data_IF_350687744615
#
_entry.id   IF_350687744615
#
_cell.length_a   1.000
_cell.length_b   1.000
_cell.length_c   1.000
_cell.angle_alpha   90.00
_cell.angle_beta   90.00
_cell.angle_gamma   90.00
#
_symmetry.space_group_name_H-M   'P 1'
#
loop_
_entity.id
_entity.type
_entity.pdbx_description
1 polymer ?
#
# COMPACT_ATOMS: atom_id res chain seq x y z
N UNK A 1 10.21 -22.02 11.80
CA UNK A 1 8.79 -21.85 11.38
C UNK A 1 9.49 -20.94 8.98
N UNK A 2 10.75 -20.49 9.85
CA UNK A 2 10.99 -19.82 8.37
C UNK A 2 11.69 -20.58 7.48
N UNK A 3 12.14 -21.65 7.56
CA UNK A 3 13.15 -22.79 6.20
C UNK A 3 12.30 -22.98 5.34
N UNK A 4 11.04 -23.03 5.43
CA UNK A 4 10.54 -23.87 3.65
C UNK A 4 10.52 -22.42 3.01
N UNK A 5 10.88 -20.98 3.17
CA UNK A 5 11.05 -19.93 2.01
C UNK A 5 12.75 -20.39 1.89
N UNK A 6 13.75 -20.48 2.58
CA UNK A 6 15.03 -20.76 2.55
C UNK A 6 15.05 -21.75 1.72
N UNK A 7 14.36 -22.98 2.00
CA UNK A 7 14.64 -24.10 0.89
C UNK A 7 13.49 -23.95 -0.65
N UNK A 8 12.93 -22.97 -0.53
CA UNK A 8 12.44 -22.33 -2.07
C UNK A 8 13.43 -21.39 -2.41
N UNK A 9 14.23 -20.98 -2.12
CA UNK A 9 15.46 -20.10 -2.40
C UNK A 9 16.24 -20.56 -3.31
N UNK A 10 16.60 -22.20 -2.21
CA UNK A 10 17.91 -23.25 -3.00
C UNK A 10 16.89 -24.15 -4.38
N UNK A 11 15.45 -24.09 -3.83
CA UNK A 11 15.33 -24.84 -4.84
C UNK A 11 14.60 -24.24 -6.18
N UNK A 12 14.98 -22.78 -6.11
CA UNK A 12 14.74 -21.74 -7.43
C UNK A 12 15.69 -21.95 -7.73
N UNK A 13 16.92 -21.53 -6.89
CA UNK A 13 18.57 -21.77 -7.61
C UNK A 13 19.16 -20.69 -8.18
N UNK A 14 19.49 -21.06 -9.70
CA UNK A 14 20.13 -19.82 -10.54
C UNK A 14 18.54 -19.27 -11.38
N UNK A 15 17.58 -19.27 -10.86
CA UNK A 15 16.59 -18.22 -11.24
C UNK A 15 17.14 -16.50 -11.01
N UNK A 16 16.40 -15.80 -11.31
CA UNK A 16 16.50 -14.52 -11.24
C UNK A 16 15.01 -14.21 -9.80
N UNK A 17 15.79 -13.44 -8.64
CA UNK A 17 15.06 -13.60 -8.13
C UNK A 17 14.59 -12.08 -7.87
N UNK A 18 15.71 -10.80 -8.04
CA UNK A 18 15.80 -9.60 -8.38
C UNK A 18 16.29 -8.75 -9.33
N UNK A 19 15.95 -7.73 -9.70
CA UNK A 19 16.77 -7.23 -10.72
C UNK A 19 16.57 -5.71 -9.84
N UNK A 20 17.80 -5.17 -10.16
CA UNK A 20 18.19 -3.66 -9.65
C UNK A 20 19.33 -3.00 -9.36
N UNK A 21 19.33 -1.92 -10.18
CA UNK A 21 20.51 -1.00 -10.27
C UNK A 21 20.53 -1.43 -11.49
N UNK A 22 20.50 -2.35 -12.63
CA UNK A 22 21.34 -2.80 -13.76
C UNK A 22 21.82 -4.06 -13.49
N UNK A 23 21.95 -5.05 -12.53
CA UNK A 23 21.89 -6.37 -11.94
C UNK A 23 20.97 -7.25 -11.94
N UNK A 24 21.32 -8.32 -12.19
CA UNK A 24 20.65 -9.34 -11.94
C UNK A 24 21.13 -10.06 -10.39
N UNK A 25 20.44 -10.99 -9.79
CA UNK A 25 20.65 -11.26 -8.46
C UNK A 25 19.70 -12.50 -8.49
N UNK A 26 20.20 -14.11 -8.52
CA UNK A 26 19.31 -15.41 -8.36
C UNK A 26 18.91 -15.55 -7.16
N UNK A 27 17.91 -16.75 -6.78
CA UNK A 27 18.21 -17.15 -5.96
C UNK A 27 18.72 -17.76 -5.08
N UNK A 28 19.63 -18.40 -5.40
CA UNK A 28 21.00 -18.73 -4.65
C UNK A 28 21.42 -17.92 -4.52
N UNK A 29 22.01 -16.36 -5.37
CA UNK A 29 23.06 -15.62 -4.95
C UNK A 29 22.13 -14.55 -3.56
N UNK A 30 21.20 -15.24 -3.52
CA UNK A 30 19.87 -13.74 -2.35
C UNK A 30 20.32 -14.59 -1.23
N UNK A 31 20.08 -16.00 -1.05
CA UNK A 31 20.32 -17.20 0.22
C UNK A 31 21.79 -17.38 -0.25
N UNK A 32 22.79 -17.24 -0.13
CA UNK A 32 24.03 -16.65 0.24
C UNK A 32 24.57 -15.41 0.81
N UNK A 33 23.97 -14.54 0.40
CA UNK A 33 23.70 -13.49 1.18
C UNK A 33 23.61 -13.06 2.16
N UNK A 34 22.10 -14.17 2.42
CA UNK A 34 21.18 -14.00 3.84
C UNK A 34 22.42 -14.88 4.79
N UNK A 35 22.81 -15.67 4.17
CA UNK A 35 23.59 -16.32 5.30
C UNK A 35 25.26 -15.87 5.02
N UNK A 36 25.41 -15.10 4.67
CA UNK A 36 26.67 -14.58 5.11
C UNK A 36 26.34 -13.27 6.28
N UNK A 37 24.88 -12.23 6.19
CA UNK A 37 24.56 -11.29 6.70
C UNK A 37 24.04 -12.27 8.38
N UNK A 38 23.51 -12.84 8.43
CA UNK A 38 23.24 -13.99 9.44
C UNK A 38 24.44 -14.48 10.00
N UNK A 39 25.61 -14.35 9.39
CA UNK A 39 27.12 -14.49 10.55
C UNK A 39 27.24 -13.46 10.89
N UNK A 40 27.25 -12.29 10.67
CA UNK A 40 28.12 -10.50 11.05
C UNK A 40 26.64 -10.15 11.81
N UNK A 41 25.44 -10.39 11.67
CA UNK A 41 24.39 -10.13 12.66
C UNK A 41 24.36 -10.74 13.77
N UNK A 42 24.98 -11.73 13.72
CA UNK A 42 24.86 -12.99 14.88
C UNK A 42 25.71 -12.31 15.72
N UNK A 43 26.94 -11.92 15.75
CA UNK A 43 27.90 -10.92 16.47
C UNK A 43 27.69 -9.32 17.08
N UNK A 44 26.52 -9.24 16.35
CA UNK A 44 26.41 -7.55 16.72
C UNK A 44 25.02 -7.01 17.43
N UNK A 45 23.82 -8.27 16.73
CA UNK A 45 22.95 -8.05 17.26
C UNK A 45 22.13 -9.64 17.68
N UNK A 46 21.87 -8.93 18.88
CA UNK A 46 20.96 -10.34 19.89
C UNK A 46 19.92 -10.98 19.76
N UNK A 47 19.27 -11.95 19.73
CA UNK A 47 18.31 -12.24 19.56
C UNK A 47 16.84 -11.71 20.14
N UNK A 48 15.96 -11.94 19.37
CA UNK A 48 14.65 -10.69 19.92
C UNK A 48 14.97 -9.27 20.79
N UNK A 49 15.98 -9.02 20.06
CA UNK A 49 15.94 -7.02 19.72
C UNK A 49 15.30 -6.83 18.89
N UNK A 50 15.05 -5.61 18.93
CA UNK A 50 13.75 -4.51 17.73
C UNK A 50 14.97 -4.14 16.68
N UNK A 51 15.29 -3.83 15.85
CA UNK A 51 15.77 -3.54 14.75
C UNK A 51 15.24 -2.97 14.10
N UNK A 52 15.73 -1.76 13.33
CA UNK A 52 15.04 -0.70 12.44
C UNK A 52 16.38 -0.96 11.10
N UNK A 53 15.68 -1.26 9.75
CA UNK A 53 16.05 -1.41 8.74
C UNK A 53 15.51 0.40 8.20
N UNK A 54 16.98 0.64 8.13
CA UNK A 54 16.78 2.39 7.12
C UNK A 54 17.24 2.15 6.25
N UNK A 55 16.06 2.30 4.80
CA UNK A 55 16.06 2.39 3.19
C UNK A 55 14.73 1.31 2.69
N UNK A 56 14.95 2.07 1.33
CA UNK A 56 13.80 1.15 0.48
C UNK A 56 14.57 -0.14 0.01
N UNK A 57 13.86 -0.48 -1.10
CA UNK A 57 14.31 -1.94 -0.87
C UNK A 57 15.34 -1.99 -1.81
N UNK A 58 16.37 -3.16 -2.05
CA UNK A 58 17.66 -3.00 -2.36
C UNK A 58 17.60 -5.05 -1.83
N UNK A 59 19.25 -5.29 -2.98
CA UNK A 59 19.08 -6.53 -2.71
C UNK A 59 19.79 -6.80 -0.80
N UNK A 60 20.16 -5.91 -0.32
CA UNK A 60 20.99 -5.88 0.60
C UNK A 60 19.78 -5.73 2.10
N UNK A 61 18.98 -4.77 1.52
CA UNK A 61 17.41 -4.60 2.54
C UNK A 61 16.81 -6.33 2.65
N UNK A 62 16.44 -6.42 1.35
CA UNK A 62 15.61 -7.90 1.54
C UNK A 62 16.22 -8.78 2.64
N UNK A 63 18.05 -8.98 2.15
CA UNK A 63 18.46 -10.07 2.64
C UNK A 63 18.92 -9.83 4.66
N UNK A 64 18.88 -8.18 4.57
CA UNK A 64 18.75 -8.17 6.29
C UNK A 64 17.94 -8.68 6.69
N UNK A 65 16.49 -8.39 5.84
CA UNK A 65 15.40 -8.50 6.50
C UNK A 65 14.88 -9.95 7.11
N UNK A 66 15.41 -11.01 5.92
CA UNK A 66 15.50 -12.32 5.91
C UNK A 66 16.62 -12.82 7.31
N UNK A 67 17.70 -12.12 7.22
CA UNK A 67 18.66 -12.90 8.18
C UNK A 67 17.99 -12.04 9.81
N UNK A 68 17.39 -11.13 10.08
CA UNK A 68 17.31 -10.82 11.15
C UNK A 68 15.79 -11.47 11.70
N UNK A 69 14.79 -12.01 10.76
CA UNK A 69 13.64 -12.90 11.03
C UNK A 69 14.09 -14.35 11.51
N UNK A 70 15.41 -15.09 10.44
CA UNK A 70 15.99 -16.11 11.53
C UNK A 70 16.46 -16.03 12.62
N UNK A 71 17.48 -14.66 12.78
CA UNK A 71 17.95 -14.46 14.26
C UNK A 71 16.47 -14.20 15.38
N UNK A 72 15.25 -14.30 15.11
CA UNK A 72 14.23 -14.25 15.84
C UNK A 72 14.10 -12.53 15.91
N UNK A 73 14.67 -11.60 15.29
CA UNK A 73 14.20 -9.99 16.03
C UNK A 73 13.48 -9.31 15.39
N UNK A 74 12.73 -8.30 16.27
CA UNK A 74 11.27 -7.62 15.56
C UNK A 74 12.20 -7.09 14.39
N UNK A 75 11.56 -6.63 13.58
CA UNK A 75 12.21 -5.85 12.76
C UNK A 75 10.98 -4.79 12.06
N UNK A 76 11.98 -3.22 12.04
CA UNK A 76 11.32 -1.81 11.54
C UNK A 76 11.49 -1.30 10.44
N UNK A 77 11.13 -1.73 8.92
CA UNK A 77 11.48 -1.34 7.80
C UNK A 77 11.14 -0.03 7.77
N UNK A 78 11.75 1.20 7.91
CA UNK A 78 11.84 2.71 7.54
C UNK A 78 12.29 3.07 6.28
N UNK A 79 11.19 3.89 5.50
CA UNK A 79 11.69 4.03 4.47
C UNK A 79 11.89 5.87 4.29
N UNK A 80 11.74 6.83 4.97
CA UNK A 80 11.69 7.69 5.39
C UNK A 80 12.69 7.99 5.48
N UNK A 81 13.16 9.93 4.88
CA UNK A 81 14.14 10.39 4.63
C UNK A 81 14.56 11.09 5.03
N UNK A 82 13.46 11.90 6.27
CA UNK A 82 13.46 12.95 7.28
C UNK A 82 13.82 12.36 8.30
N UNK A 83 14.86 13.07 8.95
CA UNK A 83 15.74 12.52 10.06
C UNK A 83 15.01 12.75 11.15
N UNK A 84 13.77 13.47 11.33
CA UNK A 84 12.83 13.30 12.20
C UNK A 84 11.82 12.29 12.56
N UNK A 85 11.27 12.11 11.96
CA UNK A 85 10.81 11.27 11.15
C UNK A 85 11.33 9.87 11.46
N UNK A 86 12.31 9.61 11.23
CA UNK A 86 12.69 8.02 11.39
C UNK A 86 13.36 8.49 12.68
N UNK A 87 13.84 9.10 13.50
CA UNK A 87 13.87 9.08 14.95
C UNK A 87 12.69 9.09 16.61
N UNK A 88 11.24 9.66 15.45
CA UNK A 88 10.15 9.42 15.71
C UNK A 88 9.82 7.86 15.90
N UNK A 89 9.88 7.17 14.59
CA UNK A 89 9.65 5.90 14.18
C UNK A 89 10.45 5.11 15.41
N UNK A 90 11.74 5.09 15.56
CA UNK A 90 12.76 4.27 15.84
C UNK A 90 12.24 4.57 17.35
N UNK A 91 11.93 5.84 18.17
CA UNK A 91 11.65 5.81 19.60
C UNK A 91 10.29 5.30 19.58
N UNK A 92 9.03 5.38 18.75
CA UNK A 92 7.82 4.79 19.07
C UNK A 92 7.92 3.25 18.92
N UNK A 93 9.20 2.27 18.05
CA UNK A 93 9.20 0.76 18.13
C UNK A 93 10.02 0.38 19.15
N UNK A 94 10.75 1.19 19.74
CA UNK A 94 11.18 0.57 20.87
C UNK A 94 12.69 -0.38 20.42
N UNK A 95 13.45 0.37 19.32
CA UNK A 95 14.36 0.13 18.84
C UNK A 95 15.63 -0.16 19.78
N UNK A 96 16.41 -1.28 19.58
CA UNK A 96 17.69 -1.54 20.39
C UNK A 96 18.86 -1.40 19.56
N UNK A 97 18.22 -1.26 18.18
CA UNK A 97 19.33 -1.34 16.99
C UNK A 97 18.96 -0.60 15.70
N UNK A 98 20.04 -0.25 15.42
CA UNK A 98 19.66 0.55 13.71
C UNK A 98 20.61 -0.20 12.50
N UNK A 99 19.79 -0.69 11.68
CA UNK A 99 20.58 -0.98 10.38
C UNK A 99 20.55 0.42 9.06
N UNK A 100 21.80 0.68 9.34
CA UNK A 100 21.46 1.62 7.88
C UNK A 100 22.08 1.23 6.52
N UNK A 101 20.79 1.41 5.50
CA UNK A 101 21.89 0.49 3.60
C UNK A 101 21.78 1.95 3.32
N UNK A 102 23.53 1.62 2.88
CA UNK A 102 24.04 2.67 2.39
C UNK A 102 24.80 2.32 1.53
N UNK A 103 24.98 2.77 -0.03
CA UNK A 103 25.62 1.81 -1.15
C UNK A 103 26.04 0.37 -1.48
N UNK A 104 24.70 -0.26 -1.11
CA UNK A 104 24.66 -2.00 -1.17
C UNK A 104 25.75 -2.20 0.07
N UNK A 105 25.77 -1.63 1.22
CA UNK A 105 26.25 -1.89 2.24
C UNK A 105 25.22 -1.41 3.47
N UNK A 106 25.47 -2.40 4.85
CA UNK A 106 24.72 -2.04 5.55
C UNK A 106 26.08 -1.69 6.89
N UNK A 107 25.25 -0.47 7.98
CA UNK A 107 26.21 -0.38 8.67
C UNK A 107 25.36 -0.26 10.21
N UNK A 108 25.73 -1.15 11.39
CA UNK A 108 24.87 -1.18 11.85
C UNK A 108 25.06 -0.24 13.34
N UNK A 109 24.29 0.47 13.90
CA UNK A 109 24.46 1.52 14.92
C UNK A 109 23.69 0.52 16.40
N UNK A 110 24.08 1.23 17.53
CA UNK A 110 23.49 1.13 18.84
C UNK A 110 22.30 1.67 19.20
N UNK A 111 21.16 1.45 19.91
CA UNK A 111 20.41 2.49 20.11
C UNK A 111 19.91 2.31 21.99
N UNK A 112 19.52 3.13 22.61
CA UNK A 112 19.38 3.00 23.79
C UNK A 112 17.95 3.07 23.96
N UNK A 113 17.01 2.06 23.97
CA UNK A 113 15.36 1.69 23.73
C UNK A 113 14.74 2.37 25.17
N UNK A 114 13.82 3.24 24.68
CA UNK A 114 12.45 2.96 26.30
C UNK A 114 12.85 1.61 26.47
N UNK A 115 11.41 1.57 27.91
CA UNK A 115 11.21 0.07 28.56
C UNK A 115 10.42 -0.20 27.18
N UNK A 116 10.47 -1.67 27.08
CA UNK A 116 9.76 -2.42 26.31
C UNK A 116 8.16 -2.78 26.61
N UNK A 117 7.39 -2.22 25.18
CA UNK A 117 5.86 -2.54 25.57
C UNK A 117 5.62 -3.85 25.69
N UNK A 118 4.20 -4.89 26.92
CA UNK A 118 4.20 -5.35 27.02
C UNK A 118 4.21 -6.47 25.74
N UNK A 119 3.68 -6.07 24.73
CA UNK A 119 3.24 -6.69 23.52
C UNK A 119 4.58 -7.16 22.78
N UNK A 120 5.31 -6.49 22.81
CA UNK A 120 7.25 -6.53 22.72
C UNK A 120 7.24 -7.69 23.43
N UNK A 121 7.43 -8.16 24.78
CA UNK A 121 7.74 -9.08 25.81
C UNK A 121 7.37 -9.97 25.72
N UNK A 122 6.11 -10.15 25.02
CA UNK A 122 5.40 -10.98 24.64
C UNK A 122 5.63 -12.10 23.82
N UNK A 123 6.08 -11.48 22.76
CA UNK A 123 6.25 -12.16 21.54
C UNK A 123 7.66 -12.32 21.51
N UNK A 124 8.68 -11.79 22.20
CA UNK A 124 9.88 -12.18 22.82
C UNK A 124 9.67 -13.72 23.13
N UNK A 125 8.94 -13.62 24.23
CA UNK A 125 8.76 -14.94 25.03
C UNK A 125 8.09 -16.19 24.29
N UNK A 126 7.33 -15.85 23.13
CA UNK A 126 7.41 -16.80 22.33
C UNK A 126 7.93 -17.09 21.57
N UNK A 127 9.25 -16.54 21.43
CA UNK A 127 10.81 -16.63 20.35
C UNK A 127 9.93 -16.66 18.71
N UNK A 128 9.48 -15.73 18.92
CA UNK A 128 8.59 -15.46 17.31
C UNK A 128 9.13 -14.26 16.75
N UNK A 129 9.74 -14.42 15.37
CA UNK A 129 10.14 -13.00 14.93
C UNK A 129 9.03 -12.22 14.82
N UNK A 130 9.35 -10.72 14.66
CA UNK A 130 8.25 -9.53 14.55
C UNK A 130 7.87 -8.51 13.71
N UNK A 131 7.44 -7.76 13.17
CA UNK A 131 7.04 -6.91 12.26
C UNK A 131 6.67 -5.86 12.65
N UNK A 132 7.38 -4.32 12.89
CA UNK A 132 6.53 -3.07 13.47
C UNK A 132 6.25 -2.35 12.04
N UNK A 133 5.13 -1.90 11.68
CA UNK A 133 4.95 -0.86 10.31
C UNK A 133 4.03 0.41 11.18
N UNK A 134 4.08 1.37 10.46
CA UNK A 134 3.83 2.85 10.75
C UNK A 134 2.61 2.62 9.88
N UNK A 135 1.22 3.26 10.30
CA UNK A 135 0.10 3.77 9.43
C UNK A 135 0.75 5.12 8.56
N UNK A 136 0.04 5.41 7.30
CA UNK A 136 0.38 7.10 7.05
C UNK A 136 -0.63 7.53 7.48
N UNK A 137 -0.62 8.02 8.73
CA UNK A 137 -1.54 9.17 9.35
C UNK A 137 -1.41 10.41 8.26
N UNK A 138 -2.83 10.66 8.29
CA UNK A 138 -2.36 12.62 7.28
C UNK A 138 -2.56 13.45 8.21
N UNK A 139 -2.71 13.37 9.60
CA UNK A 139 -2.98 14.64 10.97
C UNK A 139 -2.98 13.84 12.21
N UNK A 140 -2.30 13.03 12.43
CA UNK A 140 -2.05 12.46 13.53
C UNK A 140 -0.24 11.53 13.51
N UNK A 141 -0.02 11.52 15.03
CA UNK A 141 1.41 10.84 14.84
C UNK A 141 0.89 9.63 14.31
N UNK A 142 1.69 8.66 13.71
CA UNK A 142 1.57 7.84 12.82
C UNK A 142 1.87 6.53 13.98
N UNK A 143 0.67 5.71 13.53
CA UNK A 143 0.49 4.21 14.21
C UNK A 143 0.93 3.01 14.45
N UNK A 144 2.26 3.11 15.60
CA UNK A 144 3.30 1.71 15.15
C UNK A 144 2.29 0.63 15.29
N UNK A 145 2.03 -0.63 14.69
CA UNK A 145 1.42 -2.26 14.56
C UNK A 145 2.56 -3.01 14.21
N UNK A 146 2.10 -3.55 15.52
CA UNK A 146 3.03 -4.95 15.94
C UNK A 146 2.48 -6.45 15.12
N UNK A 147 2.48 -6.57 14.15
CA UNK A 147 2.80 -8.58 13.93
C UNK A 147 3.42 -9.34 14.33
N UNK A 148 3.11 -10.60 14.37
CA UNK A 148 3.53 -11.80 14.80
C UNK A 148 4.17 -11.92 12.88
N UNK A 149 5.25 -12.25 12.65
CA UNK A 149 6.23 -12.03 11.08
C UNK A 149 5.91 -13.33 10.84
N UNK A 150 6.11 -14.54 11.58
CA UNK A 150 6.61 -15.37 11.58
C UNK A 150 5.13 -16.08 10.51
N UNK A 151 3.84 -15.73 11.52
CA UNK A 151 2.49 -16.22 11.28
C UNK A 151 2.32 -15.54 10.08
N UNK A 152 2.71 -14.37 9.50
CA UNK A 152 2.86 -13.36 8.19
C UNK A 152 3.08 -14.09 7.60
N UNK A 153 4.16 -14.53 7.31
CA UNK A 153 5.06 -15.37 6.80
C UNK A 153 4.53 -16.61 5.97
N UNK A 154 4.01 -17.11 7.60
CA UNK A 154 3.28 -18.17 6.85
C UNK A 154 1.89 -18.62 6.14
N UNK A 155 1.47 -17.28 5.97
CA UNK A 155 0.64 -17.45 4.71
C UNK A 155 0.64 -17.23 3.34
N UNK A 156 2.03 -16.88 2.64
CA UNK A 156 2.82 -17.43 1.99
C UNK A 156 2.89 -18.65 1.61
N UNK A 157 3.12 -19.78 2.59
CA UNK A 157 3.30 -21.30 2.00
C UNK A 157 2.74 -21.94 1.37
N UNK A 158 3.27 -22.97 0.66
CA UNK A 158 2.74 -24.10 0.11
C UNK A 158 1.82 -22.89 -1.24
N UNK A 159 2.26 -21.56 -1.72
CA UNK A 159 1.85 -21.05 -2.82
C UNK A 159 2.18 -22.17 -4.09
N UNK A 160 1.42 -22.31 -5.06
CA UNK A 160 2.05 -22.60 -6.41
C UNK A 160 3.19 -21.34 -6.92
N UNK A 161 4.16 -22.25 -7.84
CA UNK A 161 5.21 -21.48 -8.45
C UNK A 161 4.78 -20.81 -10.03
N UNK A 162 5.10 -19.76 -10.35
CA UNK A 162 5.01 -19.31 -11.13
C UNK A 162 6.06 -18.49 -11.72
N UNK A 163 6.21 -18.07 -13.03
CA UNK A 163 7.21 -17.54 -13.60
C UNK A 163 6.47 -15.95 -14.15
N UNK A 164 6.79 -15.01 -13.31
CA UNK A 164 6.62 -13.55 -13.54
C UNK A 164 7.54 -12.63 -13.53
N UNK A 165 7.53 -11.39 -13.86
CA UNK A 165 8.35 -10.47 -13.97
C UNK A 165 7.15 -9.25 -13.08
N UNK A 166 7.71 -8.83 -11.88
CA UNK A 166 6.91 -7.92 -11.04
C UNK A 166 7.71 -7.01 -10.67
N UNK A 167 6.67 -5.97 -10.48
CA UNK A 167 7.46 -4.59 -10.25
C UNK A 167 7.27 -4.60 -8.95
N UNK A 168 7.84 -4.22 -7.66
CA UNK A 168 8.13 -3.83 -6.31
C UNK A 168 7.37 -2.36 -6.33
N UNK A 169 6.42 -2.17 -6.07
CA UNK A 169 6.03 -0.58 -6.34
C UNK A 169 5.75 0.21 -4.98
N UNK A 170 4.95 -0.19 -4.37
CA UNK A 170 4.49 0.13 -3.08
C UNK A 170 6.12 0.05 -1.61
N UNK A 171 6.38 0.60 -0.97
CA UNK A 171 7.16 0.97 -0.33
C UNK A 171 7.22 -0.11 0.78
N UNK A 172 8.69 -0.43 0.97
CA UNK A 172 9.49 -1.56 1.92
C UNK A 172 8.52 -1.57 3.34
N UNK A 173 8.40 -0.49 3.72
CA UNK A 173 7.76 0.10 4.98
C UNK A 173 6.60 0.05 4.94
N UNK A 174 5.75 -0.52 3.70
CA UNK A 174 4.01 -0.41 3.96
C UNK A 174 3.59 -2.41 3.84
N UNK A 175 2.90 -2.40 4.31
CA UNK A 175 2.06 -4.20 4.06
C UNK A 175 1.87 -4.43 2.57
N UNK A 176 1.28 -3.66 1.57
CA UNK A 176 1.46 -4.30 0.20
C UNK A 176 2.34 -4.23 -0.38
N UNK A 177 3.41 -3.43 0.03
CA UNK A 177 4.74 -3.62 -0.24
C UNK A 177 5.68 -5.36 -0.17
N UNK A 178 5.13 -5.36 1.18
CA UNK A 178 5.80 -6.49 1.85
C UNK A 178 5.14 -7.86 1.44
N UNK A 179 3.84 -7.54 1.11
CA UNK A 179 3.02 -8.28 0.65
C UNK A 179 3.35 -9.11 -0.91
N UNK A 180 3.89 -7.61 -1.47
CA UNK A 180 4.66 -8.14 -2.90
C UNK A 180 5.67 -8.63 -3.10
N UNK A 181 6.80 -8.21 -2.52
CA UNK A 181 7.73 -9.11 -1.99
C UNK A 181 7.77 -10.37 -1.67
N UNK A 182 6.98 -11.07 -0.74
CA UNK A 182 6.45 -12.17 0.23
C UNK A 182 6.18 -12.97 -1.33
N UNK A 183 4.89 -12.86 -1.92
CA UNK A 183 4.33 -13.22 -2.93
C UNK A 183 5.11 -13.58 -3.74
N UNK A 184 6.14 -12.53 -4.44
CA UNK A 184 6.94 -13.05 -5.68
C UNK A 184 8.04 -13.55 -5.24
N UNK A 185 8.96 -13.71 -3.99
CA UNK A 185 10.04 -14.70 -3.56
C UNK A 185 9.50 -15.68 -2.72
N UNK A 186 8.05 -16.23 -2.72
CA UNK A 186 7.43 -17.58 -2.44
C UNK A 186 7.24 -18.46 -3.75
N UNK A 187 6.69 -17.91 -4.71
CA UNK A 187 6.43 -18.30 -6.03
C UNK A 187 7.57 -18.44 -6.84
N UNK A 188 8.62 -17.99 -6.76
CA UNK A 188 9.95 -18.28 -7.93
C UNK A 188 9.67 -17.61 -8.89
N UNK A 189 9.32 -16.42 -8.66
CA UNK A 189 9.13 -15.05 -9.56
C UNK A 189 10.44 -14.19 -9.78
N UNK A 190 10.48 -13.01 -10.63
CA UNK A 190 11.45 -11.94 -11.01
C UNK A 190 11.00 -10.87 -9.85
N UNK A 191 11.95 -10.25 -9.54
CA UNK A 191 11.07 -8.62 -8.78
C UNK A 191 12.33 -7.85 -9.15
N UNK A 192 11.36 -6.63 -10.05
CA UNK A 192 12.13 -5.82 -10.13
C UNK A 192 11.87 -4.61 -9.24
N UNK A 193 12.95 -3.37 -9.18
CA UNK A 193 13.06 -2.98 -7.89
C UNK A 193 12.94 -1.52 -8.73
N UNK A 194 12.25 -0.44 -8.34
CA UNK A 194 12.60 0.65 -9.06
C UNK A 194 13.49 1.36 -8.59
N UNK A 195 14.38 2.24 -8.32
CA UNK A 195 14.65 3.25 -8.79
C UNK A 195 14.44 4.37 -7.81
N UNK A 196 13.12 4.83 -9.15
CA UNK A 196 12.73 6.12 -9.29
C UNK A 196 10.90 5.36 -8.66
N UNK A 197 9.46 6.19 -8.54
CA UNK A 197 8.71 5.81 -8.94
C UNK A 197 7.74 6.94 -9.69
N UNK A 198 8.17 7.47 -10.40
CA UNK A 198 7.81 8.20 -11.68
C UNK A 198 6.64 7.53 -12.83
N UNK A 199 5.99 8.28 -13.30
CA UNK A 199 5.43 7.37 -14.32
C UNK A 199 6.30 7.26 -15.64
N UNK A 200 7.40 7.96 -16.07
CA UNK A 200 8.52 7.53 -17.24
C UNK A 200 9.00 6.43 -16.76
N UNK A 201 9.80 6.61 -15.48
CA UNK A 201 10.49 5.41 -15.25
C UNK A 201 10.16 4.10 -14.70
N UNK A 202 9.14 4.00 -14.51
CA UNK A 202 8.13 2.81 -13.96
C UNK A 202 7.19 1.79 -15.59
N UNK A 203 7.52 3.62 -16.64
CA UNK A 203 7.03 2.57 -18.08
C UNK A 203 8.19 2.23 -18.51
N UNK A 204 9.57 2.75 -18.86
CA UNK A 204 10.81 2.16 -18.89
C UNK A 204 10.99 0.81 -18.33
N UNK A 205 10.79 0.94 -17.02
CA UNK A 205 11.57 -0.59 -16.41
C UNK A 205 10.35 -1.75 -17.18
N UNK A 206 8.44 -1.66 -16.86
CA UNK A 206 7.94 -2.45 -17.56
C UNK A 206 8.07 -3.16 -19.07
N UNK A 207 8.84 -2.39 -19.92
CA UNK A 207 9.42 -2.06 -21.42
C UNK A 207 10.67 -3.06 -21.30
N UNK A 208 11.52 -2.68 -20.32
CA UNK A 208 12.98 -3.29 -20.38
C UNK A 208 13.09 -4.49 -19.31
N UNK A 209 12.33 -4.77 -18.83
CA UNK A 209 12.21 -6.18 -18.21
C UNK A 209 11.35 -7.34 -18.52
N UNK A 210 9.99 -6.55 -19.09
CA UNK A 210 9.26 -7.47 -19.34
C UNK A 210 8.27 -7.59 -18.51
N UNK A 211 7.80 -6.64 -18.04
CA UNK A 211 6.88 -6.50 -16.44
C UNK A 211 5.50 -6.87 -17.01
N UNK A 212 5.51 -8.04 -16.53
CA UNK A 212 3.86 -8.64 -16.58
C UNK A 212 2.43 -8.44 -15.37
N UNK A 213 3.12 -8.46 -14.53
CA UNK A 213 2.22 -7.69 -13.32
C UNK A 213 2.47 -6.24 -12.72
N UNK A 214 2.02 -5.12 -12.89
CA UNK A 214 1.98 -4.01 -12.14
C UNK A 214 0.85 -3.70 -10.72
N UNK A 215 1.24 -3.86 -9.71
CA UNK A 215 0.99 -3.69 -8.32
C UNK A 215 0.91 -2.11 -8.55
N UNK A 216 -0.21 -1.29 -7.77
CA UNK A 216 -0.19 0.22 -8.07
C UNK A 216 -1.53 0.83 -7.40
N UNK A 217 -1.40 1.82 -6.99
CA UNK A 217 -2.64 2.45 -6.71
C UNK A 217 -3.34 3.52 -7.68
N UNK A 218 -4.58 3.79 -7.33
CA UNK A 218 -5.35 4.72 -8.60
C UNK A 218 -4.83 6.11 -9.16
N UNK A 219 -4.16 6.94 -8.01
CA UNK A 219 -3.86 7.84 -8.66
C UNK A 219 -2.27 7.92 -9.22
N UNK A 220 -1.42 6.71 -9.13
CA UNK A 220 -0.43 6.45 -10.00
C UNK A 220 -0.93 6.02 -11.23
N UNK A 221 -2.17 5.58 -11.55
CA UNK A 221 -2.66 5.10 -12.93
C UNK A 221 -3.18 5.87 -13.85
N UNK A 222 -3.49 7.12 -12.77
CA UNK A 222 -4.02 8.13 -13.40
C UNK A 222 -2.64 9.03 -14.00
N UNK A 223 -1.83 9.50 -12.90
CA UNK A 223 -0.61 9.89 -13.30
C UNK A 223 -0.12 9.31 -14.94
N UNK A 224 0.24 8.05 -15.42
CA UNK A 224 0.58 7.43 -16.41
C UNK A 224 -0.28 8.09 -17.57
N UNK A 225 -1.56 7.90 -17.68
CA UNK A 225 -2.38 8.64 -18.03
C UNK A 225 -2.14 9.98 -18.20
N UNK A 226 -2.05 11.06 -17.04
CA UNK A 226 -1.64 12.39 -17.84
C UNK A 226 -0.27 12.56 -18.36
N UNK A 227 0.60 11.78 -18.03
CA UNK A 227 1.67 12.44 -18.63
C UNK A 227 2.29 11.82 -19.36
N UNK A 228 0.60 10.64 -20.50
CA UNK A 228 1.17 10.19 -21.59
C UNK A 228 2.41 8.99 -21.60
N UNK A 229 2.59 9.06 -20.49
CA UNK A 229 3.83 7.29 -20.45
C UNK A 229 3.78 6.41 -20.98
N UNK A 230 2.27 5.87 -20.81
CA UNK A 230 2.38 4.86 -22.13
C UNK A 230 1.94 4.70 -23.28
N UNK A 231 2.56 5.89 -24.03
CA UNK A 231 2.79 6.12 -25.45
C UNK A 231 4.12 6.05 -26.03
N UNK A 232 5.13 6.43 -24.67
CA UNK A 232 6.40 6.63 -25.24
C UNK A 232 6.99 5.11 -24.99
N UNK A 233 6.29 4.29 -24.20
CA UNK A 233 7.57 3.09 -23.89
C UNK A 233 6.36 1.62 -24.13
N UNK A 234 6.64 0.65 -24.72
CA UNK A 234 6.20 -1.05 -25.13
C UNK A 234 6.11 -1.65 -23.74
N UNK A 235 4.20 -1.12 -23.54
CA UNK A 235 4.11 -1.90 -22.47
C UNK A 235 3.26 -3.57 -22.44
N UNK A 236 3.26 -3.76 -23.63
CA UNK A 236 2.81 -4.89 -24.19
C UNK A 236 2.73 -6.67 -23.38
N UNK A 237 4.09 -6.23 -23.05
CA UNK A 237 4.47 -7.20 -21.33
C UNK A 237 3.59 -7.50 -20.68
N UNK A 238 2.82 -6.51 -20.50
CA UNK A 238 1.72 -6.44 -18.92
C UNK A 238 0.70 -6.97 -19.61
N UNK A 239 0.56 -7.84 -18.55
CA UNK A 239 -0.85 -9.09 -18.60
C UNK A 239 -1.68 -8.59 -17.34
N UNK A 240 -1.65 -8.09 -16.04
CA UNK A 240 -2.20 -7.57 -15.16
C UNK A 240 -2.20 -6.45 -14.18
N UNK A 241 -3.08 -5.42 -14.48
CA UNK A 241 -2.67 -4.07 -13.08
C UNK A 241 -3.52 -4.57 -11.55
N UNK A 242 -2.67 -4.72 -10.74
CA UNK A 242 -3.30 -4.79 -9.35
C UNK A 242 -3.27 -3.78 -9.00
N UNK A 243 -4.59 -3.01 -8.54
CA UNK A 243 -4.64 -1.60 -7.71
C UNK A 243 -5.81 -1.89 -6.33
N UNK A 244 -4.87 -0.90 -5.31
CA UNK A 244 -5.90 -0.76 -4.03
C UNK A 244 -5.22 0.35 -3.57
N UNK A 245 -5.09 0.10 -1.89
CA UNK A 245 -5.04 1.49 -1.03
C UNK A 245 -5.44 2.68 -1.19
N UNK A 246 -6.42 2.76 -2.10
CA UNK A 246 -7.49 3.99 -2.19
C UNK A 246 -8.75 3.38 -3.33
N UNK A 247 -10.00 4.05 -3.09
CA UNK A 247 -10.73 3.67 -3.73
C UNK A 247 -10.74 3.97 -5.14
N UNK A 248 -11.07 3.54 -6.06
CA UNK A 248 -10.90 3.42 -7.84
C UNK A 248 -12.27 4.26 -8.51
N UNK A 249 -12.14 5.45 -8.62
CA UNK A 249 -13.44 6.15 -9.68
C UNK A 249 -13.94 5.21 -11.01
N UNK A 250 -14.90 5.23 -11.09
CA UNK A 250 -15.35 3.95 -11.84
C UNK A 250 -14.98 4.84 -13.37
N UNK A 251 -14.76 6.15 -13.39
CA UNK A 251 -14.73 6.89 -14.73
C UNK A 251 -13.11 7.25 -14.77
N UNK A 252 -12.07 6.69 -13.61
CA UNK A 252 -10.40 6.46 -14.28
C UNK A 252 -10.67 4.66 -14.48
N UNK A 253 -11.49 4.01 -13.93
CA UNK A 253 -10.86 2.44 -14.44
C UNK A 253 -11.67 2.41 -15.93
N UNK A 254 -13.02 3.00 -16.34
CA UNK A 254 -12.81 3.33 -17.66
C UNK A 254 -11.88 3.74 -18.93
N UNK A 255 -11.56 5.18 -18.33
CA UNK A 255 -10.60 5.64 -18.87
C UNK A 255 -9.10 4.47 -19.32
N UNK A 256 -8.44 3.84 -18.24
CA UNK A 256 -7.50 2.79 -18.06
C UNK A 256 -8.04 1.68 -19.08
N UNK A 257 -9.48 1.25 -18.87
CA UNK A 257 -9.88 -0.20 -20.03
C UNK A 257 -9.34 0.34 -21.09
N UNK A 258 -9.74 1.94 -21.73
CA UNK A 258 -10.03 2.27 -22.85
C UNK A 258 -8.52 2.33 -23.50
N UNK A 259 -7.54 2.57 -22.82
CA UNK A 259 -6.33 2.60 -23.16
C UNK A 259 -5.58 1.53 -22.84
N UNK A 260 -5.88 0.17 -22.15
CA UNK A 260 -5.33 -0.99 -21.95
C UNK A 260 -6.24 -1.99 -22.16
N UNK A 261 -6.95 -2.22 -23.07
CA UNK A 261 -8.18 -3.01 -23.46
C UNK A 261 -7.48 -4.54 -23.28
N UNK A 262 -6.33 -4.90 -23.42
CA UNK A 262 -6.10 -6.56 -22.92
C UNK A 262 -5.95 -7.07 -21.60
N UNK A 263 -5.37 -5.95 -20.76
CA UNK A 263 -5.11 -5.74 -19.58
C UNK A 263 -6.24 -6.18 -18.43
N UNK A 264 -5.88 -7.34 -17.71
CA UNK A 264 -6.58 -7.38 -17.10
C UNK A 264 -6.78 -6.09 -15.14
N UNK A 265 -7.60 -5.90 -15.01
CA UNK A 265 -7.66 -4.94 -13.80
C UNK A 265 -8.18 -5.72 -12.82
N UNK A 266 -7.42 -5.86 -11.19
CA UNK A 266 -7.52 -6.76 -10.38
C UNK A 266 -7.89 -5.79 -9.05
N UNK A 267 -8.91 -5.73 -8.45
CA UNK A 267 -8.98 -4.66 -7.20
C UNK A 267 -8.07 -5.65 -6.05
N UNK A 268 -7.10 -5.33 -5.13
CA UNK A 268 -6.86 -5.79 -4.36
C UNK A 268 -7.28 -5.00 -3.10
N UNK A 269 -7.23 -5.62 -1.64
CA UNK A 269 -8.13 -5.11 -0.78
C UNK A 269 -6.92 -5.60 0.30
N UNK A 270 -6.98 -4.64 1.61
CA UNK A 270 -6.17 -4.99 3.04
C UNK A 270 -5.69 -3.40 3.26
N UNK A 271 -5.39 -4.11 5.17
CA UNK A 271 -5.08 -2.96 5.84
C UNK A 271 -4.28 -3.28 6.43
N UNK A 272 -3.31 -2.39 6.89
CA UNK A 272 -2.12 -2.80 7.74
C UNK A 272 -1.86 -3.29 8.93
N UNK A 273 -3.45 -3.30 9.36
CA UNK A 273 -3.87 -4.20 10.65
C UNK A 273 -4.43 -5.83 10.46
N UNK A 274 -4.98 -5.78 9.10
CA UNK A 274 -5.05 -7.29 9.19
C UNK A 274 -4.18 -7.73 7.96
N UNK A 275 -3.93 -7.39 7.00
CA UNK A 275 -2.80 -7.68 6.02
C UNK A 275 -3.74 -7.57 4.95
N UNK A 276 -3.26 -8.16 4.14
CA UNK A 276 -3.91 -8.23 2.39
C UNK A 276 -4.54 -9.56 2.07
N UNK A 277 -6.15 -9.06 1.64
CA UNK A 277 -7.13 -10.47 1.55
C UNK A 277 -6.27 -10.66 0.10
N UNK A 278 -6.56 -11.94 -0.15
CA UNK A 278 -7.34 -12.57 -1.39
C UNK A 278 -8.89 -11.67 -1.95
N UNK A 279 -8.65 -11.35 -3.18
CA UNK A 279 -9.94 -10.57 -3.52
C UNK A 279 -10.00 -10.77 -5.35
N UNK A 280 -11.28 -11.05 -5.76
CA UNK A 280 -11.52 -11.54 -6.86
C UNK A 280 -12.13 -10.31 -7.37
N UNK A 281 -12.10 -9.36 -8.31
CA UNK A 281 -12.51 -8.53 -8.89
C UNK A 281 -14.11 -9.41 -9.54
N UNK A 282 -15.31 -8.59 -9.57
CA UNK A 282 -16.42 -9.08 -10.72
C UNK A 282 -16.23 -9.26 -12.14
N UNK A 283 -15.34 -7.83 -12.45
CA UNK A 283 -15.01 -7.90 -14.18
C UNK A 283 -13.73 -7.16 -14.04
N UNK A 284 -12.93 -7.04 -15.16
CA UNK A 284 -11.97 -6.27 -15.08
C UNK A 284 -11.89 -4.78 -15.38
N UNK A 285 -13.32 -4.09 -15.58
CA UNK A 285 -14.03 -2.97 -15.81
C UNK A 285 -14.72 -2.64 -14.54
N UNK A 286 -15.19 -3.40 -13.47
CA UNK A 286 -15.53 -3.46 -12.82
C UNK A 286 -14.69 -2.75 -11.43
N UNK A 287 -15.46 -2.06 -10.29
CA UNK A 287 -15.27 -1.43 -8.72
C UNK A 287 -15.18 -2.79 -8.22
N UNK A 288 -16.14 -3.74 -7.89
CA UNK A 288 -16.99 -4.59 -7.54
C UNK A 288 -15.94 -5.93 -7.13
N UNK A 289 -15.38 -6.05 -6.17
CA UNK A 289 -14.61 -7.25 -5.65
C UNK A 289 -15.45 -7.94 -4.60
N UNK A 290 -14.99 -9.47 -4.64
CA UNK A 290 -15.26 -10.38 -3.82
C UNK A 290 -14.22 -10.50 -2.77
N UNK A 291 -13.91 -10.93 -1.51
CA UNK A 291 -13.23 -11.30 -0.77
C UNK A 291 -13.54 -12.94 -0.39
N UNK A 292 -12.41 -13.31 -1.30
CA UNK A 292 -12.21 -15.34 -1.26
C UNK A 292 -10.86 -15.10 -0.50
N UNK A 293 -10.77 -15.13 1.25
CA UNK A 293 -9.97 -15.65 1.65
C UNK A 293 -10.20 -16.63 2.98
N UNK A 294 -8.94 -17.98 3.04
CA UNK A 294 -9.26 -18.73 3.99
C UNK A 294 -8.66 -18.24 5.32
N UNK A 295 -7.93 -17.42 5.85
CA UNK A 295 -7.39 -16.64 6.74
C UNK A 295 -7.55 -15.19 7.40
N UNK A 296 -8.97 -14.62 6.39
CA UNK A 296 -9.70 -13.60 6.50
C UNK A 296 -11.08 -14.06 6.71
N UNK A 297 -11.75 -13.10 8.11
CA UNK A 297 -13.28 -13.60 7.42
C UNK A 297 -14.19 -11.68 7.37
N UNK A 298 -14.74 -11.41 6.62
CA UNK A 298 -15.47 -10.36 6.74
C UNK A 298 -16.79 -10.22 7.27
N UNK A 299 -17.62 -9.12 7.72
CA UNK A 299 -18.97 -8.56 7.97
C UNK A 299 -19.04 -7.26 7.23
N UNK A 300 -20.32 -6.76 7.31
CA UNK A 300 -20.44 -5.27 7.22
C UNK A 300 -21.54 -5.28 8.33
N UNK A 301 -20.72 -3.60 8.99
CA UNK A 301 -21.93 -3.68 10.13
C UNK A 301 -22.27 -2.00 9.65
N UNK A 302 -23.16 -1.26 9.21
CA UNK A 302 -24.21 -0.09 9.21
C UNK A 302 -23.03 0.24 8.11
N UNK A 303 -22.85 -0.78 6.87
CA UNK A 303 -22.38 -0.37 5.60
C UNK A 303 -20.78 -0.19 5.61
N UNK A 304 -20.29 -0.51 7.22
CA UNK A 304 -19.00 -0.18 7.47
C UNK A 304 -18.80 -1.55 6.98
N UNK A 305 -16.96 -1.76 6.20
CA UNK A 305 -16.80 -3.41 6.30
C UNK A 305 -15.61 -3.78 7.37
N UNK A 306 -16.25 -4.59 8.17
CA UNK A 306 -14.91 -4.98 9.34
C UNK A 306 -14.57 -6.40 8.75
N UNK A 307 -13.48 -6.72 9.33
CA UNK A 307 -12.43 -7.68 9.03
C UNK A 307 -12.05 -8.13 10.43
N UNK A 308 -11.74 -9.60 10.29
CA UNK A 308 -11.27 -10.69 11.53
C UNK A 308 -10.06 -11.26 10.53
N UNK A 309 -9.01 -11.32 11.13
CA UNK A 309 -7.35 -11.62 10.11
C UNK A 309 -6.68 -12.99 11.32
N UNK A 310 -6.39 -13.97 10.66
CA UNK A 310 -5.13 -14.18 11.32
C UNK A 310 -3.50 -14.20 11.67
N UNK A 311 -3.53 -13.18 10.20
CA UNK A 311 -2.16 -12.40 10.29
C UNK A 311 -2.67 -10.79 10.25
N UNK A 312 -3.52 -11.07 11.55
CA UNK A 312 -3.82 -9.28 12.04
C UNK A 312 -2.93 -8.98 13.28
N UNK A 313 -2.68 -7.78 13.78
CA UNK A 313 -1.54 -6.73 14.21
C UNK A 313 -1.87 -7.46 15.70
N UNK A 314 -0.81 -7.80 16.51
CA UNK A 314 -0.96 -8.40 18.02
C UNK A 314 -1.48 -6.83 18.97
N UNK A 315 -1.39 -6.03 18.07
CA UNK A 315 -1.40 -4.44 18.96
C UNK A 315 -1.27 -3.31 18.29
N UNK A 316 -1.20 -2.07 18.88
CA UNK A 316 -0.29 -1.04 18.69
C UNK A 316 0.26 -0.47 19.51
N UNK A 317 1.44 -0.25 19.19
CA UNK A 317 2.70 0.24 20.54
C UNK A 317 2.30 1.64 20.97
N UNK A 318 1.79 2.42 20.56
CA UNK A 318 1.34 3.56 21.09
C UNK A 318 -0.08 4.49 20.50
N UNK A 319 -1.05 3.93 20.64
CA UNK A 319 -2.13 3.88 20.31
C UNK A 319 -3.44 2.96 20.96
N UNK A 320 -4.53 3.41 21.28
CA UNK A 320 -5.23 2.42 21.87
C UNK A 320 -5.85 1.10 21.09
N UNK A 321 -6.08 0.49 20.96
CA UNK A 321 -7.45 -0.83 20.37
C UNK A 321 -8.28 -0.82 20.18
N UNK A 322 -9.40 0.77 20.01
CA UNK A 322 -11.11 1.23 19.89
C UNK A 322 -11.18 0.80 18.95
N UNK A 323 -10.06 0.77 17.19
CA UNK A 323 -10.87 -0.11 16.03
C UNK A 323 -11.03 -1.39 16.10
N UNK A 324 -10.73 -2.19 17.39
CA UNK A 324 -10.57 -3.26 17.08
C UNK A 324 -12.02 -3.81 18.75
N UNK A 325 -13.01 -4.68 18.07
CA UNK A 325 -14.06 -5.19 18.85
C UNK A 325 -13.19 -6.28 19.94
N UNK A 326 -13.91 -6.20 21.44
CA UNK A 326 -13.46 -7.45 22.11
C UNK A 326 -13.66 -9.42 21.13
N UNK A 327 -13.87 -9.34 20.35
CA UNK A 327 -14.20 -10.67 19.96
C UNK A 327 -13.37 -10.13 18.45
N UNK A 328 -12.44 -9.34 18.47
CA UNK A 328 -11.48 -9.28 17.82
C UNK A 328 -11.58 -9.04 15.99
N UNK A 329 -12.45 -8.33 15.92
CA UNK A 329 -12.81 -8.02 14.62
C UNK A 329 -12.62 -6.24 14.41
N UNK A 330 -12.08 -6.20 13.23
CA UNK A 330 -11.36 -4.69 12.76
C UNK A 330 -12.04 -4.13 12.47
N UNK A 331 -12.75 -2.47 13.04
CA UNK A 331 -13.12 -1.49 12.29
C UNK A 331 -12.73 -0.94 10.91
N UNK A 332 -12.62 -1.06 10.16
CA UNK A 332 -12.34 -0.91 8.97
C UNK A 332 -12.11 0.80 8.35
N UNK A 333 -13.09 1.28 9.08
CA UNK A 333 -13.55 2.40 8.60
C UNK A 333 -14.18 2.96 6.98
N UNK A 334 -13.93 1.67 6.12
CA UNK A 334 -14.47 1.46 4.87
C UNK A 334 -15.65 1.29 4.56
N UNK A 335 -16.63 2.42 4.01
CA UNK A 335 -17.81 2.41 3.50
C UNK A 335 -18.02 1.60 2.13
N UNK A 336 -18.68 0.63 2.30
CA UNK A 336 -19.09 -0.30 1.09
C UNK A 336 -20.66 -0.53 0.62
N UNK A 337 -21.11 -0.34 -0.86
CA UNK A 337 -21.70 -0.96 -1.33
C UNK A 337 -22.19 -2.29 -1.72
N UNK A 338 -22.49 -3.19 -1.38
CA UNK A 338 -23.07 -4.42 -1.87
C UNK A 338 -23.93 -4.88 -2.60
N UNK A 339 -23.59 -6.31 -3.40
CA UNK A 339 -24.51 -7.09 -4.17
C UNK A 339 -24.84 -7.97 -3.37
N UNK A 340 -26.02 -8.64 -4.47
CA UNK A 340 -26.85 -9.90 -3.94
C UNK A 340 -26.23 -11.17 -3.68
N UNK A 341 -24.92 -11.73 -4.99
CA UNK A 341 -24.02 -12.23 -4.65
C UNK A 341 -22.41 -12.40 -4.31
N UNK A 342 -23.08 -11.66 -2.98
CA UNK A 342 -21.74 -11.21 -2.17
C UNK A 342 -20.78 -10.83 -2.95
N UNK A 343 -20.46 -9.63 -3.51
CA UNK A 343 -19.59 -8.36 -4.02
C UNK A 343 -20.04 -7.32 -3.53
N UNK A 344 -18.73 -6.59 -3.44
CA UNK A 344 -18.91 -5.46 -2.80
C UNK A 344 -18.14 -4.03 -3.60
N UNK A 345 -18.24 -3.17 -3.25
CA UNK A 345 -17.68 -1.69 -3.77
C UNK A 345 -17.42 -0.96 -2.61
N UNK A 346 -16.16 -0.67 -2.59
CA UNK A 346 -15.01 0.65 -1.64
C UNK A 346 -15.92 2.11 -2.21
N UNK A 347 -16.96 2.73 -1.46
CA UNK A 347 -17.38 3.92 -1.85
C UNK A 347 -16.84 4.71 -0.80
N UNK A 348 -16.26 4.29 0.09
CA UNK A 348 -15.11 5.87 0.71
C UNK A 348 -14.83 5.18 2.30
N UNK A 349 -14.31 6.41 2.73
CA UNK A 349 -14.11 6.31 4.12
C UNK A 349 -14.98 6.85 4.72
N UNK A 350 -15.40 6.57 6.53
CA UNK A 350 -16.36 7.29 7.19
C UNK A 350 -16.06 8.35 7.56
N UNK A 351 -14.37 8.54 8.14
CA UNK A 351 -14.18 10.13 8.40
C UNK A 351 -13.21 10.72 7.44
N UNK A 352 -14.06 10.49 5.84
CA UNK A 352 -13.53 11.61 4.68
C UNK A 352 -14.79 12.18 4.75
N UNK A 353 -15.94 11.55 5.21
CA UNK A 353 -17.56 11.83 5.02
C UNK A 353 -17.59 13.46 5.36
N UNK A 354 -17.84 14.46 4.12
CA UNK A 354 -18.26 15.51 4.44
C UNK A 354 -19.92 15.87 4.79
N UNK A 355 -20.15 16.50 5.74
CA UNK A 355 -21.53 16.66 7.00
C UNK A 355 -21.62 18.07 6.82
N UNK A 356 -22.46 17.78 5.14
CA UNK A 356 -23.29 19.31 4.52
C UNK A 356 -24.89 19.58 5.24
N UNK A 357 -24.85 20.39 6.37
CA UNK A 357 -26.22 20.51 6.66
C UNK A 357 -26.95 19.20 7.20
N UNK A 358 -26.39 18.17 7.86
CA UNK A 358 -26.80 17.15 8.16
C UNK A 358 -26.83 16.16 7.30
N UNK A 359 -26.55 16.12 5.99
CA UNK A 359 -26.36 15.00 4.90
C UNK A 359 -25.23 14.65 4.67
N UNK A 360 -24.57 13.18 4.42
CA UNK A 360 -23.77 12.81 3.99
C UNK A 360 -22.98 12.95 2.87
N UNK A 361 -21.96 13.51 2.37
CA UNK A 361 -21.28 13.39 0.84
C UNK A 361 -20.48 12.39 1.15
N UNK A 362 -20.14 12.06 0.20
CA UNK A 362 -18.51 10.89 -0.43
C UNK A 362 -17.96 11.65 -1.39
N UNK A 363 -16.88 11.94 -0.81
CA UNK A 363 -15.83 12.30 -2.01
C UNK A 363 -15.57 12.03 -2.93
N UNK A 364 -15.72 10.46 -3.13
CA UNK A 364 -15.25 9.88 -4.30
C UNK A 364 -16.56 9.46 -5.11
N UNK A 365 -17.64 9.97 -4.87
CA UNK A 365 -18.92 10.10 -5.82
C UNK A 365 -18.91 11.41 -6.52
N UNK A 366 -18.76 12.09 -5.80
CA UNK A 366 -18.41 13.74 -6.41
C UNK A 366 -17.14 13.60 -7.90
N UNK A 367 -16.12 13.08 -7.33
CA UNK A 367 -15.08 13.14 -7.65
C UNK A 367 -15.24 12.15 -9.17
N UNK A 368 -15.91 10.98 -8.99
CA UNK A 368 -16.12 10.39 -10.09
C UNK A 368 -17.21 10.88 -11.06
N UNK A 369 -18.04 11.60 -10.27
CA UNK A 369 -18.87 12.62 -11.69
C UNK A 369 -17.68 13.44 -12.22
N UNK A 370 -17.19 14.03 -11.72
CA UNK A 370 -16.41 15.37 -12.02
C UNK A 370 -15.40 14.68 -12.96
N UNK A 371 -14.28 13.08 -12.88
CA UNK A 371 -13.61 12.60 -13.70
C UNK A 371 -14.22 12.36 -14.75
N UNK A 372 -15.42 12.29 -15.17
CA UNK A 372 -16.39 11.87 -16.15
C UNK A 372 -16.27 13.29 -17.56
N UNK A 373 -16.28 14.26 -17.12
CA UNK A 373 -16.00 15.38 -17.81
C UNK A 373 -14.80 14.87 -18.75
N UNK A 374 -14.55 15.09 -20.16
CA UNK A 374 -13.70 14.88 -20.97
C UNK A 374 -12.53 16.08 -20.78
N UNK A 375 -12.51 17.20 -20.43
CA UNK A 375 -12.07 18.47 -19.47
C UNK A 375 -10.87 17.92 -18.49
N UNK A 376 -11.16 17.27 -17.71
CA UNK A 376 -11.09 16.92 -16.20
C UNK A 376 -9.75 15.78 -16.63
N UNK A 377 -8.91 16.12 -16.40
CA UNK A 377 -7.43 14.82 -15.90
C UNK A 377 -7.45 14.45 -14.60
N UNK A 378 -7.52 15.06 -13.35
CA UNK A 378 -7.64 14.88 -11.74
C UNK A 378 -8.59 15.95 -11.11
N UNK A 379 -9.19 15.14 -10.29
CA UNK A 379 -9.60 15.79 -9.19
C UNK A 379 -10.05 15.39 -7.54
N UNK A 380 -9.86 16.63 -6.54
CA UNK A 380 -9.52 15.90 -5.57
C UNK A 380 -10.96 16.75 -4.84
N UNK A 381 -11.87 15.87 -4.33
CA UNK A 381 -12.61 16.51 -3.10
C UNK A 381 -13.00 16.18 -1.88
N UNK A 382 -13.37 17.45 -1.17
CA UNK A 382 -12.89 17.30 0.80
C UNK A 382 -13.72 18.58 1.00
N UNK A 383 -14.14 18.50 2.09
CA UNK A 383 -14.80 19.54 2.66
C UNK A 383 -14.07 20.70 3.33
N UNK A 384 -14.92 21.99 3.76
CA UNK A 384 -14.33 22.51 3.72
C UNK A 384 -15.43 23.35 4.82
N UNK A 385 -15.10 23.80 6.22
CA UNK A 385 -15.81 24.46 7.34
C UNK A 385 -17.07 25.53 6.98
N UNK A 386 -17.70 25.34 7.40
CA UNK A 386 -18.85 26.53 7.00
C UNK A 386 -19.73 26.80 8.58
N UNK A 387 -19.48 27.92 9.02
CA UNK A 387 -20.50 28.51 10.23
C UNK A 387 -21.98 27.96 9.87
N UNK A 388 -22.52 28.09 8.90
CA UNK A 388 -23.72 28.00 9.08
C UNK A 388 -24.38 26.45 8.52
N UNK A 389 -23.64 25.82 7.56
CA UNK A 389 -24.12 24.21 7.38
C UNK A 389 -23.07 23.01 7.88
N UNK A 390 -22.11 23.39 8.43
CA UNK A 390 -21.37 22.69 9.32
C UNK A 390 -19.58 22.48 8.05
N UNK A 391 -20.21 21.69 7.26
CA UNK A 391 -19.11 21.91 5.91
C UNK A 391 -19.80 22.00 4.58
N UNK A 392 -19.09 22.47 3.46
CA UNK A 392 -19.24 22.51 2.62
C UNK A 392 -18.21 21.98 1.06
N UNK A 393 -19.25 21.48 0.16
CA UNK A 393 -18.44 20.36 -0.58
C UNK A 393 -17.22 21.40 -1.34
N UNK A 394 -15.93 21.24 -2.01
CA UNK A 394 -14.66 21.93 -2.14
C UNK A 394 -13.88 20.75 -3.15
N UNK A 395 -13.75 21.84 -4.33
CA UNK A 395 -12.75 20.12 -4.84
C UNK A 395 -11.73 20.82 -5.87
N UNK A 396 -11.05 20.50 -5.95
CA UNK A 396 -9.54 21.17 -6.53
C UNK A 396 -9.59 20.08 -8.16
N UNK A 397 -9.27 21.17 -9.46
CA UNK A 397 -9.37 20.11 -10.31
C UNK A 397 -8.16 20.61 -11.34
N UNK A 398 -7.97 19.41 -11.75
CA UNK A 398 -6.41 19.97 -12.95
C UNK A 398 -7.07 19.31 -14.05
N UNK A 399 -6.89 20.66 -15.12
CA UNK A 399 -7.92 20.81 -16.66
C UNK A 399 -6.65 20.21 -17.29
N UNK A 400 -7.13 19.66 -18.76
CA UNK A 400 -6.58 19.19 -20.02
C UNK A 400 -5.56 20.29 -20.13
N UNK A 401 -6.62 21.56 -20.52
CA UNK A 401 -6.40 22.99 -21.16
C UNK A 401 -6.86 23.90 -20.66
N UNK A 402 -6.49 24.88 -20.69
CA UNK A 402 -7.42 26.35 -19.98
C UNK A 402 -8.43 26.49 -20.60
N UNK A 403 -9.82 26.47 -20.03
CA UNK A 403 -11.14 26.74 -20.89
C UNK A 403 -11.58 28.05 -19.64
N UNK A 404 -12.26 28.45 -21.05
CA UNK A 404 -13.21 29.98 -20.17
C UNK A 404 -14.61 28.98 -18.73
N UNK A 405 -14.97 29.57 -17.78
CA UNK A 405 -15.98 29.41 -17.20
C UNK A 405 -16.02 27.60 -16.96
N UNK A 406 -15.18 27.40 -16.83
CA UNK A 406 -14.83 25.86 -16.37
C UNK A 406 -15.10 25.47 -15.32
N UNK A 407 -15.17 26.03 -14.13
CA UNK A 407 -15.99 26.17 -12.93
C UNK A 407 -17.54 26.17 -12.58
N UNK A 408 -18.00 27.24 -13.73
CA UNK A 408 -19.65 27.03 -13.77
C UNK A 408 -20.00 25.67 -14.50
N UNK A 409 -19.02 25.26 -15.89
CA UNK A 409 -19.22 24.11 -16.34
C UNK A 409 -19.47 22.73 -15.86
N UNK A 410 -18.10 22.59 -14.37
CA UNK A 410 -18.75 21.65 -13.48
C UNK A 410 -19.67 21.73 -12.78
N UNK A 411 -19.98 22.95 -12.05
CA UNK A 411 -21.28 23.23 -11.53
C UNK A 411 -22.49 22.71 -11.87
N UNK A 412 -22.41 22.95 -12.98
CA UNK A 412 -23.71 22.56 -13.77
C UNK A 412 -24.08 21.11 -14.15
N UNK A 413 -22.73 21.02 -14.64
CA UNK A 413 -22.34 19.40 -15.00
C UNK A 413 -22.77 18.05 -13.41
N UNK A 414 -22.60 18.69 -12.28
CA UNK A 414 -22.75 18.42 -11.17
C UNK A 414 -24.28 18.33 -10.76
N UNK A 415 -25.01 19.49 -10.81
CA UNK A 415 -26.41 19.65 -10.85
C UNK A 415 -27.40 18.77 -11.72
N UNK A 416 -26.65 18.38 -12.97
CA UNK A 416 -27.73 17.52 -13.54
C UNK A 416 -27.66 15.91 -13.29
N UNK A 417 -26.54 15.77 -12.01
CA UNK A 417 -26.23 13.80 -11.93
C UNK A 417 -26.06 13.96 -10.11
N UNK A 418 -25.97 14.84 -9.52
CA UNK A 418 -25.82 14.73 -8.31
C UNK A 418 -27.13 15.62 -7.22
N UNK A 419 -27.15 15.38 -6.01
CA UNK A 419 -28.53 16.32 -5.17
C UNK A 419 -27.50 17.40 -5.17
N UNK A 420 -28.50 18.44 -4.71
CA UNK A 420 -27.67 19.78 -4.52
C UNK A 420 -26.96 19.96 -3.81
N UNK A 421 -27.00 19.59 -2.47
CA UNK A 421 -26.07 19.28 -1.61
C UNK A 421 -24.86 18.69 -1.43
N UNK A 422 -24.61 17.79 -2.66
CA UNK A 422 -23.54 17.40 -2.97
C UNK A 422 -22.55 18.12 -3.67
N UNK A 423 -23.04 18.92 -4.77
CA UNK A 423 -22.76 20.00 -5.70
C UNK A 423 -21.16 21.18 -5.12
N UNK A 424 -20.68 21.00 -5.66
CA UNK A 424 -19.29 21.79 -5.05
C UNK A 424 -19.81 23.30 -5.22
N UNK A 425 -19.48 24.02 -3.82
CA UNK A 425 -19.63 25.44 -3.73
C UNK A 425 -18.64 26.29 -4.49
N UNK A 426 -17.56 25.85 -4.15
CA UNK A 426 -15.86 26.42 -4.73
C UNK A 426 -15.16 25.22 -5.28
N UNK A 427 -14.67 25.83 -6.61
CA UNK A 427 -13.90 24.59 -7.57
C UNK A 427 -12.78 25.59 -7.55
N UNK A 428 -11.48 24.83 -7.31
CA UNK A 428 -10.17 25.70 -7.47
C UNK A 428 -9.62 24.93 -8.91
N UNK A 429 -8.62 25.37 -9.72
CA UNK A 429 -8.04 25.28 -10.59
C UNK A 429 -6.72 25.25 -10.38
N UNK A 430 -6.16 23.35 -10.11
CA UNK A 430 -4.54 23.71 -9.63
C UNK A 430 -3.75 23.09 -11.02
N UNK A 431 -2.81 22.79 -10.79
CA UNK A 431 -1.71 22.64 -11.67
C UNK A 431 -1.80 20.71 -11.48
N UNK A 432 -1.46 20.57 -10.16
CA UNK A 432 -1.77 19.51 -9.79
C UNK A 432 -2.40 18.97 -8.47
N UNK A 433 -3.10 17.78 -7.73
CA UNK A 433 -3.69 17.47 -7.06
C UNK A 433 -2.15 16.89 -5.76
N UNK A 434 -2.66 17.27 -4.23
CA UNK A 434 -1.76 16.97 -3.82
C UNK A 434 -1.93 15.12 -3.22
N UNK A 435 -1.01 14.24 -3.33
CA UNK A 435 -0.76 13.25 -2.68
C UNK A 435 0.66 12.94 -1.99
N UNK A 436 0.69 12.01 -1.11
CA UNK A 436 1.68 11.09 -0.47
C UNK A 436 2.70 10.87 -1.63
N UNK A 437 3.85 10.64 -1.25
CA UNK A 437 5.32 9.91 -1.49
C UNK A 437 4.91 8.32 -2.05
N UNK A 438 3.15 8.14 -1.23
CA UNK A 438 2.55 6.21 -1.27
C UNK A 438 1.31 6.81 -2.69
N UNK A 439 1.91 7.98 -2.87
CA UNK A 439 0.29 7.93 -4.08
C UNK A 439 -0.81 7.80 -3.49
N UNK A 440 -1.12 8.27 -2.58
CA UNK A 440 -2.65 8.20 -1.67
C UNK A 440 -2.80 10.04 -2.05
N UNK A 441 -3.88 10.51 -2.36
CA UNK A 441 -4.58 11.81 -2.21
C UNK A 441 -4.50 12.40 -0.72
N UNK A 442 -4.26 13.63 -0.62
CA UNK A 442 -4.24 14.18 0.58
C UNK A 442 -5.40 15.19 0.78
N UNK A 443 -6.22 14.53 1.27
CA UNK A 443 -7.84 15.30 1.30
C UNK A 443 -7.12 16.63 2.81
N UNK A 444 -7.85 17.77 2.43
CA UNK A 444 -7.52 18.96 3.21
C UNK A 444 -9.17 18.64 4.29
N UNK A 445 -8.47 18.92 5.33
CA UNK A 445 -9.25 18.99 6.54
C UNK A 445 -9.87 20.76 7.20
#
# INVERSE_FOLDING_TARGET
>A
LINWIFDNFKRFGNKIAINYKNRSYTYLQLFLQIKKIEKEIISNVAKNEVVAIIGDYSFESIAVLFALSKNRNIIVPITSVAEKEIKDKIEESFCDKIIRIVDEKYVVENNIPKEKHQIIKDLQEKNSSGLILFSSGSTAKPKAMIHDFDILLNSYKNKKEKSLNMIVFLMFDHIGGLNTLLNILSIGSTMIIPENRNPDDICKLIQDYKITVLPSSPTFLNLILMNNSYKKYDLSSLKMITYGTETMPDSLLSRLKNVFPKIKFLQTFGTSETGIANTKSKASNSTFMKIEDLDLEYKIVENELWLKSKTQILGYLNSSMDSFTKDGWFKTGDLVETLDDGYIKIIGRNKEVINVGGQKVLPSEVESIILSMKEIEDCMVYGEKNIIIGETVVCDVVCKNEISNIKILIRQFCKDKLDNYKVPTKVNIVDKTNFTDRFKKIRRK
#
